data_IF_650501953456
#
_entry.id   IF_650501953456
#
_cell.length_a   1.000
_cell.length_b   1.000
_cell.length_c   1.000
_cell.angle_alpha   90.00
_cell.angle_beta   90.00
_cell.angle_gamma   90.00
#
_symmetry.space_group_name_H-M   'P 1'
#
loop_
_entity.id
_entity.type
_entity.pdbx_description
1 polymer ?
#
# COMPACT_ATOMS: atom_id res chain seq x y z
N UNK A 1 10.43 12.93 0.10
CA UNK A 1 9.93 12.04 -0.41
C UNK A 1 8.46 11.87 -0.76
N UNK A 2 7.67 11.37 -1.63
CA UNK A 2 6.38 11.56 -2.36
C UNK A 2 6.13 9.79 -2.41
N UNK A 3 6.70 9.55 -3.16
CA UNK A 3 6.81 8.41 -3.64
C UNK A 3 6.45 7.03 -2.50
N UNK A 4 6.85 6.88 -1.24
CA UNK A 4 6.33 5.93 -0.55
C UNK A 4 5.32 6.14 1.12
N UNK A 5 4.52 7.66 0.46
CA UNK A 5 3.39 7.90 0.88
C UNK A 5 1.88 7.15 0.96
N UNK A 6 2.33 6.25 -0.19
CA UNK A 6 1.23 5.27 -0.43
C UNK A 6 1.24 4.17 0.85
N UNK A 7 2.39 3.94 1.33
CA UNK A 7 2.66 2.74 1.92
C UNK A 7 2.74 3.31 3.66
N UNK A 8 2.16 4.37 4.05
CA UNK A 8 1.17 5.18 5.35
C UNK A 8 0.02 4.70 5.45
N UNK A 9 -0.67 4.33 6.55
CA UNK A 9 -1.74 4.09 6.92
C UNK A 9 -2.24 5.18 8.19
N UNK A 10 -2.99 6.61 7.35
CA UNK A 10 -2.81 7.15 8.49
C UNK A 10 -1.88 7.77 9.39
N UNK A 11 -2.63 8.60 10.14
CA UNK A 11 -1.58 9.75 11.25
C UNK A 11 -1.37 9.29 11.88
N UNK A 12 -1.94 7.50 12.59
CA UNK A 12 -1.40 6.85 13.73
C UNK A 12 -0.68 5.59 13.20
N UNK A 13 -0.56 5.55 12.22
CA UNK A 13 0.28 4.54 11.31
C UNK A 13 1.52 4.08 12.52
N UNK A 14 1.40 2.90 13.32
CA UNK A 14 2.54 2.26 14.14
C UNK A 14 3.75 2.16 13.20
N UNK A 15 3.66 1.81 11.89
CA UNK A 15 4.78 0.96 10.81
C UNK A 15 5.62 2.05 9.89
N UNK A 16 4.35 3.31 10.01
CA UNK A 16 5.20 4.51 9.42
C UNK A 16 5.02 5.82 9.96
N UNK A 17 6.21 6.56 10.29
CA UNK A 17 6.34 7.89 11.08
C UNK A 17 6.60 8.73 10.16
N UNK A 18 5.90 10.16 9.97
CA UNK A 18 7.68 11.56 9.36
C UNK A 18 7.23 12.27 10.71
N UNK A 19 8.94 12.93 10.24
CA UNK A 19 9.49 13.86 11.84
C UNK A 19 10.36 14.73 10.89
N UNK A 20 9.49 15.79 10.60
CA UNK A 20 10.04 16.94 9.50
C UNK A 20 10.10 16.17 8.19
N UNK A 21 11.19 16.29 7.60
CA UNK A 21 12.06 15.64 6.20
C UNK A 21 12.32 14.21 6.14
N UNK A 22 12.19 13.63 7.26
CA UNK A 22 12.51 12.30 7.83
C UNK A 22 11.66 11.24 8.13
N UNK A 23 11.71 10.41 6.78
CA UNK A 23 10.54 9.07 7.11
C UNK A 23 11.04 7.79 8.31
N UNK A 24 10.61 7.37 9.06
CA UNK A 24 10.94 6.31 9.85
C UNK A 24 9.80 5.11 9.42
N UNK A 25 10.46 3.59 9.02
CA UNK A 25 9.15 3.11 9.03
C UNK A 25 9.79 1.31 9.42
N UNK A 26 9.18 0.48 9.71
CA UNK A 26 9.48 -0.54 10.10
C UNK A 26 8.90 -1.78 9.02
N UNK A 27 9.53 -3.02 9.10
CA UNK A 27 8.92 -3.62 8.25
C UNK A 27 9.63 -5.33 9.01
N UNK A 28 9.40 -6.66 8.43
CA UNK A 28 9.40 -7.50 8.56
C UNK A 28 10.78 -8.40 7.44
N UNK A 29 11.85 -8.37 7.47
CA UNK A 29 12.63 -9.06 6.89
C UNK A 29 12.68 -10.32 7.16
N UNK A 30 13.32 -11.39 5.56
CA UNK A 30 13.16 -12.43 6.04
C UNK A 30 14.26 -12.92 7.17
N UNK A 31 15.48 -12.42 7.19
CA UNK A 31 16.45 -12.04 8.38
C UNK A 31 16.27 -11.45 9.78
N UNK A 32 14.81 -11.48 9.78
CA UNK A 32 13.99 -10.77 11.25
C UNK A 32 13.60 -9.19 11.11
N UNK A 33 13.25 -8.36 12.10
CA UNK A 33 12.72 -7.05 12.05
C UNK A 33 14.01 -6.13 11.70
N UNK A 34 13.13 -4.89 11.20
CA UNK A 34 13.66 -3.80 10.74
C UNK A 34 13.21 -2.48 11.27
N UNK A 35 13.83 -1.76 11.92
CA UNK A 35 13.36 -0.23 11.68
C UNK A 35 14.36 0.64 10.86
N UNK A 36 13.88 1.31 10.15
CA UNK A 36 15.06 2.43 9.35
C UNK A 36 14.36 3.69 9.06
N UNK A 37 15.44 4.60 8.94
CA UNK A 37 14.84 5.96 8.69
C UNK A 37 15.51 6.35 7.34
N UNK A 38 15.01 7.37 6.22
CA UNK A 38 15.25 7.46 4.90
C UNK A 38 14.90 9.43 4.88
N UNK A 39 15.84 9.87 4.09
CA UNK A 39 15.93 11.16 4.06
C UNK A 39 16.56 11.58 2.63
N UNK A 40 15.58 12.60 2.44
CA UNK A 40 16.11 12.43 0.92
C UNK A 40 16.20 14.25 0.89
N UNK A 41 17.96 14.23 0.83
CA UNK A 41 18.32 15.68 0.88
C UNK A 41 18.21 16.49 -0.32
N UNK A 42 18.02 15.98 -1.46
CA UNK A 42 17.20 16.55 -2.81
C UNK A 42 16.55 15.32 -3.41
N UNK A 43 15.99 16.05 -4.83
CA UNK A 43 15.54 15.58 -5.40
C UNK A 43 15.96 13.49 -6.33
N UNK A 44 17.59 13.86 -6.20
CA UNK A 44 18.03 12.03 -6.75
C UNK A 44 18.42 11.48 -5.70
N UNK A 45 18.52 11.71 -4.23
CA UNK A 45 19.37 11.28 -3.35
C UNK A 45 18.33 10.70 -2.19
N UNK A 46 18.81 9.54 -1.81
CA UNK A 46 17.73 9.42 -0.31
C UNK A 46 19.38 8.47 0.34
N UNK A 47 19.15 8.47 1.44
CA UNK A 47 20.28 8.16 2.49
C UNK A 47 18.94 7.24 3.35
N UNK A 48 19.75 6.52 3.95
CA UNK A 48 19.06 5.65 4.50
C UNK A 48 20.24 4.98 5.54
N UNK A 49 19.14 4.55 7.38
CA UNK A 49 19.78 4.00 8.31
C UNK A 49 18.94 2.98 8.83
N UNK A 50 19.60 1.79 9.32
CA UNK A 50 19.10 0.96 9.48
C UNK A 50 19.38 -0.03 10.81
N UNK A 51 18.53 -0.81 11.89
CA UNK A 51 18.58 -1.07 12.72
C UNK A 51 17.92 -2.72 12.92
N UNK A 52 18.12 -3.52 13.49
CA UNK A 52 17.87 -4.46 13.93
C UNK A 52 17.96 -5.65 13.12
N UNK A 53 17.89 -6.95 12.93
CA UNK A 53 18.66 -8.12 12.14
C UNK A 53 18.17 -7.99 11.06
N UNK A 54 16.95 -7.60 10.37
CA UNK A 54 16.76 -7.15 8.94
C UNK A 54 17.08 -5.95 8.67
N UNK A 55 18.46 -5.23 9.19
CA UNK A 55 19.02 -3.93 8.57
C UNK A 55 19.69 -4.26 7.08
N UNK A 56 20.61 -5.13 6.98
CA UNK A 56 21.18 -5.73 5.78
C UNK A 56 20.62 -5.66 4.48
N UNK A 57 19.69 -6.88 4.53
CA UNK A 57 18.81 -7.19 3.68
C UNK A 57 17.37 -6.20 2.85
N UNK A 58 17.28 -4.90 4.13
CA UNK A 58 16.28 -3.94 3.94
C UNK A 58 17.38 -2.76 3.64
N UNK A 59 18.63 -2.85 3.23
CA UNK A 59 19.23 -1.72 2.38
C UNK A 59 19.92 -2.28 1.71
N UNK A 60 20.04 -3.47 1.25
CA UNK A 60 20.13 -4.07 0.24
C UNK A 60 19.00 -3.89 -0.83
N UNK A 61 17.85 -3.97 -0.64
CA UNK A 61 16.29 -3.80 -0.99
C UNK A 61 16.08 -2.61 -1.59
N UNK A 62 17.20 -1.49 -0.97
CA UNK A 62 16.91 -0.07 -0.74
C UNK A 62 16.55 0.47 -2.18
N UNK A 63 17.29 0.07 -2.89
CA UNK A 63 16.88 0.86 -4.57
C UNK A 63 15.14 0.54 -5.32
N UNK A 64 14.89 -0.72 -4.97
CA UNK A 64 13.57 -1.00 -5.14
C UNK A 64 12.63 -0.24 -4.76
N UNK A 65 12.39 -0.12 -3.25
CA UNK A 65 12.17 0.28 -2.20
C UNK A 65 11.70 1.87 -2.73
N UNK A 66 12.26 2.79 -2.73
CA UNK A 66 12.31 3.77 -3.05
C UNK A 66 12.10 4.19 -4.54
N UNK A 67 11.94 3.06 -5.30
CA UNK A 67 11.49 3.43 -6.62
C UNK A 67 12.52 3.76 -7.77
N UNK A 68 13.89 3.35 -7.62
CA UNK A 68 15.14 3.90 -8.20
C UNK A 68 15.14 2.61 -9.70
N UNK A 69 13.98 1.77 -9.62
CA UNK A 69 13.87 0.35 -10.55
C UNK A 69 12.57 0.95 -11.02
N UNK A 70 11.69 1.49 -10.92
CA UNK A 70 10.99 1.87 -11.87
C UNK A 70 11.31 2.70 -12.95
N UNK A 71 10.58 1.99 -14.16
CA UNK A 71 11.08 2.85 -15.68
C UNK A 71 9.92 3.65 -15.92
N UNK A 72 10.30 5.32 -16.16
CA UNK A 72 9.77 5.95 -16.89
C UNK A 72 9.24 5.54 -18.53
N UNK A 73 10.37 5.06 -18.68
CA UNK A 73 9.97 5.21 -19.78
C UNK A 73 8.77 4.65 -20.74
N UNK A 74 8.89 5.54 -22.33
CA UNK A 74 7.16 5.55 -23.10
C UNK A 74 6.10 5.74 -22.04
N UNK A 75 6.03 6.60 -21.25
CA UNK A 75 5.13 7.04 -20.60
C UNK A 75 5.02 8.18 -20.67
N UNK A 76 3.61 8.55 -21.71
CA UNK A 76 2.89 9.71 -22.37
C UNK A 76 1.66 9.89 -21.55
N UNK A 77 1.91 11.38 -20.52
CA UNK A 77 0.83 12.06 -19.68
C UNK A 77 -0.18 12.66 -20.48
N UNK A 78 -0.37 12.92 -21.82
CA UNK A 78 -0.83 14.03 -22.89
C UNK A 78 -2.35 14.85 -22.12
N UNK A 79 -2.96 14.24 -21.46
CA UNK A 79 -3.86 14.96 -20.83
C UNK A 79 -3.57 16.05 -19.90
N UNK A 80 -3.67 17.30 -19.90
CA UNK A 80 -3.13 18.50 -19.66
C UNK A 80 -2.75 18.09 -17.71
N UNK A 81 -3.86 18.06 -17.04
CA UNK A 81 -3.76 17.70 -15.65
C UNK A 81 -2.62 16.98 -14.95
N UNK A 82 -2.58 15.65 -16.07
CA UNK A 82 -1.31 14.47 -15.97
C UNK A 82 -0.30 15.04 -16.40
N UNK A 83 0.27 15.88 -17.57
CA UNK A 83 1.09 16.68 -18.08
C UNK A 83 1.85 17.93 -16.69
N UNK A 84 0.50 18.17 -16.28
CA UNK A 84 0.67 19.17 -15.42
C UNK A 84 1.75 18.50 -13.64
N UNK A 85 0.78 17.58 -13.07
CA UNK A 85 1.40 16.67 -12.47
C UNK A 85 2.61 16.22 -12.57
N UNK A 86 3.12 15.26 -13.56
CA UNK A 86 3.91 14.88 -14.19
C UNK A 86 5.09 15.73 -13.93
N UNK A 87 5.06 16.94 -14.64
CA UNK A 87 6.13 18.04 -14.27
C UNK A 87 6.59 18.93 -13.09
N UNK A 88 5.42 18.87 -11.90
CA UNK A 88 5.02 19.23 -10.57
C UNK A 88 5.85 18.20 -9.53
N UNK A 89 5.87 17.15 -10.15
CA UNK A 89 6.43 15.59 -9.35
C UNK A 89 7.23 14.68 -10.23
N UNK A 90 8.68 15.44 -10.63
CA UNK A 90 9.79 14.58 -11.69
C UNK A 90 10.38 13.22 -10.74
N UNK A 91 10.19 13.12 -10.04
CA UNK A 91 10.65 12.54 -8.96
C UNK A 91 9.75 11.62 -8.46
N UNK A 92 8.68 11.70 -8.68
CA UNK A 92 7.42 10.33 -8.27
C UNK A 92 8.00 8.84 -8.74
N UNK A 93 8.20 7.96 -8.04
CA UNK A 93 7.98 6.97 -8.93
C UNK A 93 6.92 5.53 -8.52
N UNK A 94 7.18 4.59 -8.49
CA UNK A 94 6.40 3.56 -8.11
C UNK A 94 6.91 2.97 -7.27
N UNK A 95 6.81 2.77 -5.60
CA UNK A 95 7.27 2.14 -4.81
C UNK A 95 7.52 0.51 -4.75
N UNK A 96 8.61 -0.09 -4.62
CA UNK A 96 8.44 -1.84 -4.36
C UNK A 96 9.41 -2.43 -3.28
N UNK A 97 8.35 -2.47 -2.18
CA UNK A 97 8.55 -2.83 -0.57
C UNK A 97 9.32 -4.20 -1.23
N UNK A 98 8.93 -5.36 -1.64
CA UNK A 98 8.76 -6.57 -1.88
C UNK A 98 8.44 -7.40 -0.69
N UNK A 99 7.13 -6.84 0.04
CA UNK A 99 7.07 -7.50 1.37
C UNK A 99 5.17 -7.39 0.91
N UNK A 100 5.23 -8.66 0.47
CA UNK A 100 3.56 -9.53 -0.18
C UNK A 100 2.38 -9.54 0.89
N UNK A 101 2.90 -9.62 2.15
CA UNK A 101 2.14 -10.12 2.98
C UNK A 101 1.59 -8.83 3.99
N UNK A 102 2.49 -8.09 4.04
CA UNK A 102 2.39 -6.54 4.66
C UNK A 102 1.40 -6.24 3.37
N UNK A 103 1.71 -5.37 2.25
CA UNK A 103 0.31 -5.31 1.62
C UNK A 103 -1.15 -5.94 1.91
N UNK A 104 -0.89 -7.37 1.78
CA UNK A 104 -2.02 -7.98 1.68
C UNK A 104 -2.65 -7.85 2.49
N UNK A 105 -2.26 -8.20 4.06
CA UNK A 105 -2.93 -8.27 5.39
C UNK A 105 -3.26 -6.55 5.03
N UNK A 106 -2.38 -5.92 4.95
CA UNK A 106 -3.56 -4.31 5.12
C UNK A 106 -4.22 -3.97 4.24
N UNK A 107 -4.29 -4.97 2.76
CA UNK A 107 -5.33 -4.62 1.52
C UNK A 107 -6.56 -5.11 2.33
N UNK A 108 -6.70 -6.49 2.82
CA UNK A 108 -7.76 -6.86 3.08
C UNK A 108 -8.31 -6.32 4.42
N UNK A 109 -7.83 -5.75 5.57
CA UNK A 109 -8.45 -5.18 6.82
C UNK A 109 -8.96 -3.89 6.05
N UNK A 110 -8.36 -3.11 4.95
CA UNK A 110 -9.13 -1.98 4.56
C UNK A 110 -10.22 -2.18 3.31
N UNK A 111 -10.24 -3.74 2.98
CA UNK A 111 -11.75 -4.04 2.41
C UNK A 111 -13.48 -3.42 2.51
N UNK A 112 -13.83 -2.44 1.58
CA UNK A 112 -15.01 -2.49 1.94
C UNK A 112 -15.25 -1.43 2.86
N UNK A 113 -14.51 -0.73 3.64
CA UNK A 113 -14.93 -0.13 4.96
C UNK A 113 -14.05 1.75 4.77
N UNK A 114 -14.50 2.33 5.74
CA UNK A 114 -13.96 4.08 5.44
C UNK A 114 -12.32 3.49 6.08
N UNK A 115 -11.80 4.28 5.62
CA UNK A 115 -10.04 4.27 5.62
C UNK A 115 -10.09 4.53 6.55
N UNK A 116 -10.66 5.26 7.62
CA UNK A 116 -10.47 5.86 9.25
C UNK A 116 -10.58 4.68 10.02
N UNK A 117 -11.66 3.68 9.57
CA UNK A 117 -11.96 2.49 10.68
C UNK A 117 -10.60 1.45 10.52
N UNK A 118 -10.46 1.23 9.14
CA UNK A 118 -9.16 0.36 8.83
C UNK A 118 -8.08 0.44 9.46
N UNK A 119 -7.51 2.20 9.78
CA UNK A 119 -6.36 2.35 9.78
C UNK A 119 -6.62 2.53 11.44
N UNK A 120 -7.53 2.45 12.09
CA UNK A 120 -7.59 2.02 13.48
C UNK A 120 -7.30 0.91 14.14
N UNK A 121 -8.19 0.37 12.62
CA UNK A 121 -7.92 -1.54 13.54
C UNK A 121 -6.49 -2.04 12.61
N UNK A 122 -6.06 -1.36 12.04
CA UNK A 122 -4.38 -1.48 11.80
C UNK A 122 -3.64 -1.43 13.01
N UNK A 123 -3.99 0.18 13.68
CA UNK A 123 -3.22 0.47 14.77
C UNK A 123 -3.15 -0.25 15.62
N UNK A 124 -5.09 -1.14 16.19
CA UNK A 124 -5.09 -1.90 17.46
C UNK A 124 -4.17 -2.63 17.34
N UNK A 125 -4.26 -3.41 15.98
CA UNK A 125 -3.44 -4.34 15.69
C UNK A 125 -2.12 -4.74 16.07
N UNK A 126 -1.41 -3.99 15.45
CA UNK A 126 0.46 -3.81 15.21
C UNK A 126 0.14 -3.17 16.68
N UNK A 127 -0.15 -2.49 17.46
CA UNK A 127 0.02 -2.00 18.77
C UNK A 127 0.01 -3.55 20.12
N UNK A 128 -0.93 -3.85 19.69
CA UNK A 128 -0.99 -5.51 20.36
C UNK A 128 -0.05 -6.11 20.10
N UNK A 129 -0.38 -7.00 18.99
CA UNK A 129 0.69 -8.41 18.58
C UNK A 129 2.02 -7.65 17.07
N UNK A 130 2.35 -6.71 17.37
CA UNK A 130 3.38 -5.96 16.49
C UNK A 130 4.39 -6.16 17.68
N UNK A 131 5.80 -6.40 17.18
CA UNK A 131 7.21 -6.47 17.96
C UNK A 131 7.32 -5.29 18.10
N UNK A 132 8.27 -4.86 18.99
CA UNK A 132 8.98 -3.63 19.15
C UNK A 132 9.67 -3.35 18.08
N UNK A 133 9.99 -1.87 17.54
CA UNK A 133 10.64 -1.68 17.01
C UNK A 133 12.64 -1.56 17.12
N UNK A 134 13.12 -2.24 16.71
CA UNK A 134 14.67 -2.08 16.80
C UNK A 134 15.11 -0.68 16.59
N UNK A 135 16.53 -0.78 17.15
CA UNK A 135 16.65 0.70 17.27
C UNK A 135 16.29 2.12 17.47
N UNK A 136 17.17 3.03 17.33
CA UNK A 136 16.69 4.44 18.15
C UNK A 136 15.01 4.55 17.12
N UNK A 137 14.39 4.00 17.04
CA UNK A 137 13.02 4.16 16.35
C UNK A 137 11.92 5.28 17.16
N UNK A 138 11.49 6.25 17.02
CA UNK A 138 10.45 6.71 17.54
C UNK A 138 9.29 6.24 18.56
N UNK A 139 9.24 6.58 19.74
CA UNK A 139 8.26 5.74 20.84
C UNK A 139 6.54 5.40 19.94
N UNK A 140 6.43 3.95 20.11
CA UNK A 140 4.97 3.80 20.00
C UNK A 140 5.08 3.05 18.83
N UNK A 141 6.18 2.82 17.52
CA UNK A 141 6.55 1.89 16.49
C UNK A 141 6.16 0.76 16.68
N UNK A 142 6.26 -0.45 15.54
CA UNK A 142 5.58 -1.86 15.88
C UNK A 142 6.45 -2.36 14.70
N UNK A 143 6.80 -3.33 14.92
CA UNK A 143 7.21 -4.08 13.61
C UNK A 143 5.64 -4.79 13.39
N UNK A 144 5.73 -5.19 11.76
CA UNK A 144 4.66 -6.24 11.28
C UNK A 144 4.36 -7.25 11.93
N UNK A 145 3.81 -7.44 12.65
CA UNK A 145 3.73 -9.83 13.29
C UNK A 145 4.08 -10.01 12.44
N UNK A 146 4.96 -11.54 12.62
CA UNK A 146 4.43 -12.43 11.82
C UNK A 146 3.70 -13.28 11.46
N UNK A 147 3.96 -14.27 10.52
CA UNK A 147 2.56 -14.74 10.23
C UNK A 147 2.21 -15.86 10.77
N UNK A 148 3.34 -16.61 11.56
CA UNK A 148 2.66 -16.86 12.75
C UNK A 148 1.59 -16.44 13.42
N UNK A 149 2.14 -15.32 14.17
CA UNK A 149 0.90 -14.73 14.88
C UNK A 149 -0.24 -13.82 14.06
N UNK A 150 -0.15 -13.54 13.20
CA UNK A 150 -1.34 -13.17 12.31
C UNK A 150 -2.23 -13.94 12.03
N UNK A 151 -1.50 -15.52 11.84
CA UNK A 151 -2.31 -16.66 11.89
C UNK A 151 -3.25 -16.90 13.01
N UNK A 152 -2.34 -16.79 14.12
CA UNK A 152 -2.75 -16.75 15.53
C UNK A 152 -3.60 -16.38 16.21
N UNK A 153 -3.68 -14.81 16.02
CA UNK A 153 -4.90 -13.77 16.59
C UNK A 153 -6.48 -14.11 16.43
N UNK A 154 -6.68 -14.66 17.81
CA UNK A 154 -8.12 -14.96 18.05
C UNK A 154 -8.70 -13.88 17.64
N UNK A 155 -10.53 -14.52 17.32
CA UNK A 155 -11.32 -13.54 16.91
C UNK A 155 -11.70 -12.70 17.47
N UNK A 156 -11.93 -12.77 18.49
CA UNK A 156 -12.18 -11.76 19.52
C UNK A 156 -11.42 -10.06 19.61
N UNK A 157 -9.83 -10.94 19.03
CA UNK A 157 -9.24 -9.49 18.92
C UNK A 157 -9.20 -9.08 17.48
N UNK A 158 -9.79 -9.28 16.26
CA UNK A 158 -9.88 -8.68 15.08
C UNK A 158 -11.48 -8.13 15.39
N UNK A 159 -12.19 -8.92 16.26
CA UNK A 159 -13.62 -8.05 15.89
C UNK A 159 -13.80 -6.49 17.21
N UNK A 160 -13.01 -7.03 18.27
CA UNK A 160 -12.75 -5.55 18.92
C UNK A 160 -11.72 -4.60 18.48
N UNK A 161 -10.41 -5.10 17.10
CA UNK A 161 -10.00 -4.20 16.24
C UNK A 161 -10.99 -3.31 15.29
N UNK A 162 -12.52 -3.56 15.14
CA UNK A 162 -13.60 -3.47 14.31
C UNK A 162 -13.52 -4.46 13.03
N UNK A 163 -12.59 -5.68 12.92
CA UNK A 163 -12.61 -6.15 11.25
C UNK A 163 -13.97 -7.43 11.42
N UNK A 164 -14.64 -7.05 10.39
CA UNK A 164 -15.67 -8.56 10.85
C UNK A 164 -15.04 -9.61 10.37
N UNK A 165 -15.75 -10.94 10.78
CA UNK A 165 -15.49 -12.42 10.49
C UNK A 165 -14.55 -12.80 9.29
N UNK A 166 -15.47 -12.50 7.62
CA UNK A 166 -14.76 -12.54 6.75
C UNK A 166 -13.47 -12.22 6.24
N UNK A 167 -12.93 -11.07 6.83
CA UNK A 167 -11.62 -9.98 6.33
C UNK A 167 -10.89 -11.08 7.62
N UNK A 168 -11.21 -11.33 8.99
CA UNK A 168 -10.65 -11.57 9.46
C UNK A 168 -10.17 -13.29 9.53
N UNK A 169 -10.50 -13.84 9.03
CA UNK A 169 -11.00 -15.22 8.14
C UNK A 169 -9.91 -15.04 6.69
N UNK A 170 -9.82 -13.90 5.99
CA UNK A 170 -9.22 -14.16 4.97
C UNK A 170 -7.37 -14.01 5.55
N UNK A 171 -7.86 -12.33 6.51
CA UNK A 171 -5.93 -12.09 6.73
C UNK A 171 -5.42 -13.39 7.11
N UNK A 172 -5.92 -14.57 8.14
CA UNK A 172 -5.32 -15.59 8.76
C UNK A 172 -5.11 -16.58 7.24
N UNK A 173 -6.06 -16.62 6.87
CA UNK A 173 -5.83 -17.49 5.39
C UNK A 173 -4.64 -17.23 4.63
N UNK A 174 -4.65 -15.72 4.63
CA UNK A 174 -3.39 -15.17 3.85
C UNK A 174 -1.77 -15.48 5.00
N UNK A 175 -1.96 -15.15 5.69
CA UNK A 175 -1.10 -15.42 7.18
C UNK A 175 -0.30 -16.97 7.21
N UNK A 176 -1.58 -17.80 6.83
CA UNK A 176 -1.40 -19.45 6.92
C UNK A 176 -0.05 -19.71 5.85
N UNK A 177 -0.09 -19.11 4.53
CA UNK A 177 0.61 -19.65 3.52
C UNK A 177 2.15 -19.01 3.91
N UNK A 178 2.39 -17.63 4.97
CA UNK A 178 3.59 -17.73 5.09
C UNK A 178 4.35 -16.63 4.14
N UNK A 179 5.36 -17.77 3.96
CA UNK A 179 6.57 -17.04 3.01
C UNK A 179 6.03 -17.37 2.11
N UNK A 180 4.97 -18.43 1.55
CA UNK A 180 4.95 -19.02 0.07
C UNK A 180 4.64 -17.62 -0.37
N UNK A 181 3.33 -16.75 -0.24
CA UNK A 181 2.95 -15.81 -0.70
C UNK A 181 4.24 -14.91 -0.98
N UNK A 182 5.68 -14.53 0.12
CA UNK A 182 6.65 -13.80 -0.70
C UNK A 182 6.90 -14.32 -1.80
N UNK A 183 7.56 -15.69 -1.57
CA UNK A 183 7.89 -16.74 -2.72
C UNK A 183 7.20 -16.26 -4.03
N UNK A 184 5.66 -16.43 -3.93
CA UNK A 184 5.11 -16.21 -5.30
C UNK A 184 5.84 -14.74 -6.25
N UNK A 185 6.29 -13.93 -5.66
CA UNK A 185 7.39 -12.65 -6.12
C UNK A 185 8.66 -13.26 -6.60
N UNK A 186 9.45 -14.30 -5.93
CA UNK A 186 10.34 -15.11 -6.35
C UNK A 186 10.61 -15.61 -7.42
N UNK A 187 9.62 -16.47 -7.83
CA UNK A 187 9.24 -17.63 -8.92
C UNK A 187 9.04 -17.00 -9.95
N UNK A 188 8.18 -15.80 -10.07
CA UNK A 188 7.41 -15.07 -10.86
C UNK A 188 8.39 -13.67 -11.65
N UNK A 189 9.12 -13.27 -10.21
CA UNK A 189 10.14 -11.99 -10.50
C UNK A 189 8.81 -10.93 -11.13
N UNK A 190 9.13 -10.26 -12.72
CA UNK A 190 8.36 -9.32 -12.84
C UNK A 190 7.06 -9.98 -13.33
N UNK A 191 6.98 -11.27 -13.66
CA UNK A 191 5.56 -11.21 -14.03
C UNK A 191 4.43 -10.81 -13.11
N UNK A 192 4.02 -9.82 -12.95
CA UNK A 192 3.40 -9.51 -11.73
C UNK A 192 1.88 -9.75 -12.37
N UNK A 193 1.42 -10.38 -13.21
CA UNK A 193 0.15 -11.21 -13.92
C UNK A 193 0.28 -12.16 -13.04
N UNK A 194 1.20 -13.41 -13.49
CA UNK A 194 1.56 -14.01 -12.24
C UNK A 194 1.34 -14.48 -10.95
N UNK A 195 1.69 -13.65 -10.22
CA UNK A 195 1.69 -13.21 -8.63
C UNK A 195 0.12 -12.94 -8.43
N UNK A 196 -0.30 -11.54 -8.86
CA UNK A 196 -1.50 -11.50 -9.21
C UNK A 196 -2.63 -13.03 -9.41
N UNK A 197 -2.39 -13.42 -10.44
CA UNK A 197 -3.45 -14.78 -10.31
C UNK A 197 -3.29 -15.70 -8.90
N UNK A 198 -2.05 -15.70 -8.78
CA UNK A 198 -1.94 -16.70 -7.47
C UNK A 198 -2.21 -15.98 -6.31
N UNK A 199 -2.37 -14.64 -6.27
CA UNK A 199 -2.96 -14.27 -4.78
C UNK A 199 -4.24 -14.82 -5.12
N UNK A 200 -5.20 -13.93 -6.29
CA UNK A 200 -6.63 -14.07 -6.43
C UNK A 200 -7.33 -15.61 -5.94
N UNK A 201 -6.22 -16.58 -5.86
CA UNK A 201 -6.72 -17.86 -5.68
C UNK A 201 -7.41 -18.32 -4.38
N UNK A 202 -6.46 -17.17 -3.34
CA UNK A 202 -7.02 -17.53 -1.52
C UNK A 202 -8.50 -16.64 -1.64
N UNK A 203 -9.29 -17.38 -0.63
CA UNK A 203 -10.99 -16.66 -0.63
C UNK A 203 -10.88 -15.32 0.37
N UNK A 204 -11.51 -14.97 -0.52
CA UNK A 204 -11.69 -13.14 -0.30
C UNK A 204 -10.61 -12.53 -0.74
N UNK A 205 -9.57 -12.48 -1.56
CA UNK A 205 -9.00 -11.54 -2.29
C UNK A 205 -9.26 -11.58 -3.66
N UNK A 206 -9.58 -10.27 -3.62
CA UNK A 206 -10.48 -10.00 -5.11
C UNK A 206 -9.30 -8.97 -5.74
N UNK A 207 -9.94 -8.72 -6.93
CA UNK A 207 -9.33 -7.66 -8.09
C UNK A 207 -8.52 -6.69 -7.29
N UNK A 208 -9.20 -5.95 -6.23
CA UNK A 208 -9.02 -4.42 -5.60
C UNK A 208 -7.39 -5.06 -4.92
N UNK A 209 -7.63 -5.98 -3.90
CA UNK A 209 -6.74 -6.32 -3.05
C UNK A 209 -5.79 -6.65 -3.94
N UNK A 210 -5.51 -7.80 -4.60
CA UNK A 210 -4.80 -7.67 -5.74
C UNK A 210 -3.45 -6.58 -6.25
N UNK A 211 -4.72 -5.45 -7.12
CA UNK A 211 -4.14 -4.44 -7.02
C UNK A 211 -3.37 -3.72 -6.10
N UNK A 212 -3.85 -3.68 -4.87
CA UNK A 212 -3.32 -2.96 -3.56
C UNK A 212 -1.70 -3.56 -3.50
N UNK A 213 -1.84 -4.87 -3.51
CA UNK A 213 -0.48 -5.54 -3.60
C UNK A 213 0.34 -5.32 -4.83
N UNK A 214 -0.12 -5.02 -5.66
CA UNK A 214 0.84 -4.79 -6.87
C UNK A 214 1.80 -3.63 -6.73
N UNK A 215 0.82 -1.92 -5.98
CA UNK A 215 0.56 -0.75 -5.89
C UNK A 215 2.32 -0.72 -5.07
N UNK A 216 2.32 -1.47 -3.98
CA UNK A 216 2.75 -1.25 -3.09
C UNK A 216 4.35 -2.68 -2.69
N UNK A 217 3.76 -3.54 -3.11
CA UNK A 217 5.05 -4.73 -2.89
C UNK A 217 5.63 -4.99 -3.98
N UNK A 218 5.23 -5.17 -5.08
CA UNK A 218 5.07 -5.38 -6.73
C UNK A 218 6.15 -4.06 -7.37
N UNK A 219 5.84 -3.09 -7.07
CA UNK A 219 6.27 -1.97 -8.00
C UNK A 219 5.67 -1.43 -8.98
N UNK A 220 4.48 -2.45 -9.39
CA UNK A 220 3.45 -2.37 -10.36
C UNK A 220 2.92 -1.26 -11.22
N UNK A 221 3.60 -0.80 -12.03
CA UNK A 221 3.39 0.85 -12.10
C UNK A 221 1.81 0.75 -13.11
N UNK A 222 1.19 -0.19 -13.53
CA UNK A 222 0.06 -0.57 -14.15
C UNK A 222 -1.14 -1.53 -13.36
N UNK A 223 -0.77 -1.29 -11.80
CA UNK A 223 -1.89 -1.93 -11.10
C UNK A 223 -3.00 -0.71 -11.00
N UNK A 224 -4.20 -1.23 -11.19
CA UNK A 224 -5.72 -0.43 -11.32
C UNK A 224 -5.72 -1.51 -10.03
N UNK A 225 -6.83 -0.61 -8.85
CA UNK A 225 -7.89 -1.05 -8.38
C UNK A 225 -9.24 -0.50 -7.98
N UNK A 226 -9.18 -1.31 -9.38
CA UNK A 226 -11.00 -1.62 -9.70
C UNK A 226 -11.96 -1.64 -8.64
N UNK A 227 -13.11 -1.29 -8.27
CA UNK A 227 -13.72 -1.46 -7.33
C UNK A 227 -13.45 -0.60 -6.23
N UNK A 228 -12.96 0.34 -6.22
CA UNK A 228 -12.19 1.46 -4.73
C UNK A 228 -13.44 2.55 -5.44
N UNK A 229 -13.75 3.15 -4.19
CA UNK A 229 -15.46 3.82 -3.95
C UNK A 229 -14.40 4.89 -4.67
N UNK A 230 -13.71 5.77 -4.63
CA UNK A 230 -13.40 6.91 -5.28
C UNK A 230 -12.31 7.42 -6.18
N UNK A 231 -11.52 5.67 -6.70
CA UNK A 231 -10.54 6.24 -7.88
C UNK A 231 -11.44 6.00 -8.83
N UNK A 232 -12.54 5.43 -9.86
CA UNK A 232 -12.97 5.79 -10.75
C UNK A 232 -13.50 7.35 -10.93
N UNK A 233 -14.21 7.43 -9.53
CA UNK A 233 -15.08 8.87 -9.67
C UNK A 233 -14.45 10.17 -9.68
N UNK A 234 -12.82 10.23 -8.87
CA UNK A 234 -11.49 11.34 -8.50
C UNK A 234 -11.02 11.29 -10.13
N UNK A 235 -10.92 10.26 -10.91
CA UNK A 235 -10.19 10.09 -12.35
C UNK A 235 -11.14 10.38 -13.20
N UNK A 236 -12.53 9.96 -13.18
CA UNK A 236 -13.35 10.65 -14.47
C UNK A 236 -13.78 12.14 -14.12
N UNK A 237 -13.69 12.56 -13.07
CA UNK A 237 -14.23 14.12 -12.55
C UNK A 237 -12.62 14.46 -13.07
N UNK A 238 -11.27 14.62 -13.00
CA UNK A 238 -10.04 15.10 -13.79
C UNK A 238 -10.42 15.14 -15.34
N UNK A 239 -10.65 13.45 -16.15
CA UNK A 239 -10.49 13.37 -17.17
C UNK A 239 -11.83 13.62 -18.45
N UNK A 240 -12.94 13.92 -17.36
CA UNK A 240 -14.24 13.84 -18.45
C UNK A 240 -15.20 15.29 -17.44
N UNK A 241 -14.54 15.85 -16.19
CA UNK A 241 -15.50 16.58 -15.55
C UNK A 241 -16.46 15.96 -14.97
N UNK A 242 -17.09 14.76 -15.06
CA UNK A 242 -17.89 13.97 -14.40
C UNK A 242 -17.42 12.40 -13.86
N UNK A 243 -18.28 11.85 -12.96
CA UNK A 243 -17.61 10.46 -12.67
C UNK A 243 -17.76 9.66 -13.59
N UNK A 244 -16.39 8.60 -13.09
CA UNK A 244 -16.56 6.91 -14.38
C UNK A 244 -17.22 5.93 -13.39
N UNK A 245 -17.98 5.05 -13.85
CA UNK A 245 -17.91 3.97 -13.26
C UNK A 245 -16.73 3.13 -13.79
N UNK A 246 -16.50 1.86 -13.40
CA UNK A 246 -15.09 0.72 -13.13
C UNK A 246 -15.07 0.53 -14.46
N UNK A 247 -16.22 0.60 -15.93
CA UNK A 247 -15.73 -0.20 -17.03
C UNK A 247 -15.32 1.54 -18.06
N UNK A 248 -15.86 2.55 -17.48
CA UNK A 248 -15.45 3.72 -18.08
C UNK A 248 -13.96 4.04 -17.77
N UNK A 249 -13.48 3.57 -16.48
CA UNK A 249 -12.35 3.99 -16.05
C UNK A 249 -11.91 2.81 -16.66
N UNK A 250 -11.60 1.63 -16.64
CA UNK A 250 -10.82 0.46 -17.67
C UNK A 250 -10.24 1.32 -19.28
N UNK A 251 -11.46 1.45 -20.39
CA UNK A 251 -11.62 2.22 -21.13
C UNK A 251 -10.36 3.56 -21.00
N UNK A 252 -10.85 4.15 -20.48
CA UNK A 252 -10.29 5.66 -20.11
C UNK A 252 -8.56 5.38 -19.93
N UNK A 253 -8.40 4.19 -18.88
CA UNK A 253 -6.84 4.30 -18.63
C UNK A 253 -6.10 3.03 -19.41
N UNK A 254 -6.77 2.52 -20.67
CA UNK A 254 -6.12 1.67 -21.36
C UNK A 254 -5.23 2.16 -22.45
N UNK A 255 -4.88 3.58 -22.35
CA UNK A 255 -4.32 4.14 -23.51
C UNK A 255 -2.83 4.39 -22.94
N UNK A 256 -2.59 4.28 -21.02
CA UNK A 256 -1.53 4.79 -20.63
C UNK A 256 -0.46 3.39 -20.70
N UNK A 257 -1.22 2.03 -20.71
CA UNK A 257 -0.60 1.15 -20.08
C UNK A 257 0.99 1.27 -20.76
N UNK A 258 1.61 0.63 -20.06
CA UNK A 258 1.87 -0.02 -18.78
C UNK A 258 2.02 0.52 -17.50
N UNK A 259 1.30 2.05 -17.54
CA UNK A 259 1.69 3.24 -16.37
C UNK A 259 0.21 3.26 -15.99
N UNK A 260 -0.85 2.72 -16.12
CA UNK A 260 -1.93 3.24 -15.26
C UNK A 260 -1.82 3.64 -14.22
N UNK A 261 -1.54 2.92 -12.97
CA UNK A 261 -1.02 3.53 -11.35
C UNK A 261 -0.32 4.81 -11.96
N UNK A 262 0.88 4.82 -12.49
CA UNK A 262 1.29 6.43 -12.36
C UNK A 262 0.61 7.04 -13.25
N UNK A 263 -0.48 7.25 -13.66
CA UNK A 263 -1.81 8.06 -14.34
C UNK A 263 -2.11 8.23 -12.83
N UNK A 264 -3.01 6.71 -11.81
CA UNK A 264 -4.14 7.43 -11.00
C UNK A 264 -3.09 8.36 -10.10
N UNK A 265 -1.34 7.91 -9.68
CA UNK A 265 -1.33 8.48 -8.24
C UNK A 265 -1.07 9.96 -8.75
N UNK A 266 -0.41 10.38 -10.11
CA UNK A 266 -0.59 11.59 -10.49
C UNK A 266 -1.56 12.55 -10.59
N UNK A 267 -2.69 11.75 -10.63
CA UNK A 267 -3.68 12.43 -10.44
C UNK A 267 -4.17 12.77 -8.70
N UNK A 268 -4.05 11.82 -8.59
CA UNK A 268 -4.56 11.75 -6.86
C UNK A 268 -3.36 12.97 -6.14
N UNK A 269 -2.35 13.50 -6.66
CA UNK A 269 -1.44 14.33 -6.49
C UNK A 269 -1.65 15.65 -6.81
N UNK A 270 -2.62 15.79 -7.50
CA UNK A 270 -2.99 17.21 -8.82
C UNK A 270 -4.02 17.73 -7.67
N UNK A 271 -3.35 19.24 -7.28
CA UNK A 271 -4.26 19.85 -6.48
C UNK A 271 -6.04 20.31 -6.61
N UNK A 272 -6.26 20.08 -8.12
CA UNK A 272 -7.45 19.70 -9.02
C UNK A 272 -7.95 18.47 -8.47
N UNK A 273 -7.96 17.62 -7.38
CA UNK A 273 -8.71 16.59 -7.40
C UNK A 273 -9.14 17.27 -5.83
N UNK A 274 -10.57 17.76 -5.69
CA UNK A 274 -10.63 18.11 -4.46
C UNK A 274 -11.91 16.63 -4.11
N UNK A 275 -11.70 16.08 -3.04
CA UNK A 275 -12.62 14.60 -3.02
C UNK A 275 -13.61 15.72 -2.70
N UNK A 276 -14.67 15.10 -3.25
CA UNK A 276 -16.30 15.72 -2.94
C UNK A 276 -16.80 15.49 -1.44
N UNK A 277 -16.64 16.95 -0.59
CA UNK A 277 -16.43 17.12 0.85
C UNK A 277 -17.79 16.63 1.26
N UNK A 278 -18.97 16.39 0.91
CA UNK A 278 -20.48 16.35 0.88
C UNK A 278 -20.80 15.23 -0.11
N UNK A 279 -20.51 14.49 -0.04
CA UNK A 279 -20.97 13.22 -0.52
C UNK A 279 -21.46 12.12 0.37
N UNK A 280 -22.65 11.63 0.09
CA UNK A 280 -23.09 10.17 1.40
C UNK A 280 -21.77 9.52 1.53
N UNK A 281 -22.11 9.54 3.18
CA UNK A 281 -21.00 8.64 3.44
C UNK A 281 -21.07 7.22 3.89
N UNK A 282 -20.29 6.16 3.36
CA UNK A 282 -20.83 4.68 3.54
C UNK A 282 -20.99 4.82 5.26
N UNK A 283 -21.59 4.43 5.62
CA UNK A 283 -22.33 3.98 6.97
C UNK A 283 -21.05 3.50 7.72
N UNK A 284 -20.83 4.12 8.73
CA UNK A 284 -19.73 3.49 9.64
C UNK A 284 -20.88 2.45 10.54
N UNK A 285 -20.14 0.81 10.14
CA UNK A 285 -20.36 0.13 11.01
C UNK A 285 -19.59 -0.48 12.01
N UNK A 286 -20.48 -0.29 13.63
CA UNK A 286 -19.24 -0.90 14.57
C UNK A 286 -19.43 -1.41 14.64
N UNK A 287 -19.03 -2.96 14.03
CA UNK A 287 -18.89 -4.24 14.86
C UNK A 287 -18.22 -4.73 16.06
N UNK A 288 -17.74 -3.39 16.95
CA UNK A 288 -17.81 -3.98 18.59
C UNK A 288 -18.80 -3.64 19.36
N UNK A 289 -19.94 -3.39 18.67
CA UNK A 289 -21.00 -3.20 19.39
C UNK A 289 -21.96 -4.54 19.12
N UNK A 290 -21.65 -5.38 18.67
CA UNK A 290 -22.55 -6.90 17.52
C UNK A 290 -21.62 -8.06 18.76
#
# INVERSE_FOLDING_TARGET
MLTLTLLRRGAGDPTTRRDGSVLWRTSRMATGPVTYRLHQPHRRLVTAEAWGPGAAEMLDGLPALVGAEDDPTGFDPHHPIVVDSHRRHPGLRVPRTGRVLEALIGGVIEQRVVGLDAFAAWRRLHMRFGDPAPGPAPHGMRVFPTAETWASIPSWEWHLAGVDPQRARTAQACARLGRQVDDLVTAHGRDHAAVVRGLRSIPGVGVWTAAEVGIRALGDADAVSFGDFHVAKDIGHVLAGRPFDDAELAEALERWRPHRQRVVRLIALSPLVRPERRGPRSPRVDHRAI
#
